data_IF_135993277990
#
_entry.id   IF_135993277990
#
_cell.length_a   1.000
_cell.length_b   1.000
_cell.length_c   1.000
_cell.angle_alpha   90.00
_cell.angle_beta   90.00
_cell.angle_gamma   90.00
#
_symmetry.space_group_name_H-M   'P 1'
#
loop_
_entity.id
_entity.type
_entity.pdbx_description
1 polymer ?
#
# COMPACT_ATOMS: atom_id res chain seq x y z
N UNK A 1 -56.75 -19.16 10.59
CA UNK A 1 -55.59 -19.82 9.61
C UNK A 1 -54.91 -18.56 9.41
N UNK A 2 -55.48 -17.69 10.13
CA UNK A 2 -54.27 -16.07 9.00
C UNK A 2 -53.38 -15.28 10.00
N UNK A 3 -53.02 -16.20 11.19
CA UNK A 3 -51.76 -16.33 11.87
C UNK A 3 -50.07 -16.48 11.43
N UNK A 4 -50.25 -17.64 10.53
CA UNK A 4 -49.02 -18.54 10.32
C UNK A 4 -48.84 -17.95 9.24
N UNK A 5 -49.62 -17.55 8.66
CA UNK A 5 -49.38 -16.81 6.87
C UNK A 5 -48.31 -15.51 7.70
N UNK A 6 -48.36 -14.41 8.66
CA UNK A 6 -47.99 -13.30 8.38
C UNK A 6 -46.46 -13.90 9.36
N UNK A 7 -46.11 -14.84 10.08
CA UNK A 7 -44.97 -14.96 10.36
C UNK A 7 -43.59 -15.39 9.12
N UNK A 8 -44.40 -16.69 8.44
CA UNK A 8 -44.04 -16.32 7.26
C UNK A 8 -43.13 -15.51 6.12
N UNK A 9 -44.40 -14.57 6.02
CA UNK A 9 -44.02 -13.37 5.14
C UNK A 9 -42.70 -12.43 5.59
N UNK A 10 -43.25 -12.40 7.42
CA UNK A 10 -41.99 -11.63 7.88
C UNK A 10 -40.71 -12.14 7.65
N UNK A 11 -40.51 -13.30 8.06
CA UNK A 11 -39.36 -14.29 7.86
C UNK A 11 -38.68 -14.02 6.31
N UNK A 12 -39.39 -14.15 5.38
CA UNK A 12 -39.02 -14.40 4.00
C UNK A 12 -38.36 -12.64 4.01
N UNK A 13 -39.15 -11.97 4.25
CA UNK A 13 -39.05 -10.07 4.24
C UNK A 13 -37.53 -9.91 5.33
N UNK A 14 -37.59 -10.55 6.42
CA UNK A 14 -35.95 -10.63 6.96
C UNK A 14 -35.09 -11.12 6.15
N UNK A 15 -34.92 -12.39 5.68
CA UNK A 15 -34.54 -12.72 5.01
C UNK A 15 -34.34 -12.57 3.61
N UNK A 16 -34.70 -11.47 3.22
CA UNK A 16 -34.20 -10.98 1.63
C UNK A 16 -33.56 -9.34 2.07
N UNK A 17 -33.81 -8.72 3.07
CA UNK A 17 -32.77 -7.68 3.86
C UNK A 17 -31.15 -8.51 3.90
N UNK A 18 -31.10 -8.92 4.19
CA UNK A 18 -29.85 -9.78 4.09
C UNK A 18 -29.24 -10.13 2.98
N UNK A 19 -29.62 -10.09 1.87
CA UNK A 19 -29.41 -10.81 0.48
C UNK A 19 -29.29 -9.77 -0.25
N UNK A 20 -30.16 -8.23 0.04
CA UNK A 20 -29.72 -7.51 -0.48
C UNK A 20 -28.10 -6.60 -0.26
N UNK A 21 -27.41 -6.84 -1.46
CA UNK A 21 -26.25 -6.09 -1.44
C UNK A 21 -26.46 -4.53 -0.52
N UNK A 22 -25.89 -4.48 0.37
CA UNK A 22 -25.58 -3.40 1.19
C UNK A 22 -24.43 -2.57 0.30
N UNK A 23 -24.82 -1.73 -0.67
CA UNK A 23 -24.32 -0.81 -1.50
C UNK A 23 -23.16 -0.10 -0.24
N UNK A 24 -22.19 -0.60 -0.66
CA UNK A 24 -20.96 0.16 0.27
C UNK A 24 -20.45 1.37 -0.25
N UNK A 25 -21.06 2.63 -0.38
CA UNK A 25 -20.89 3.73 -1.05
C UNK A 25 -19.48 4.00 -0.80
N UNK A 26 -18.58 3.66 -1.67
CA UNK A 26 -17.50 4.44 -1.76
C UNK A 26 -17.83 5.55 -1.66
N UNK A 27 -16.79 6.01 -0.62
CA UNK A 27 -17.25 8.30 -0.66
C UNK A 27 -16.23 8.25 -1.58
N UNK A 28 -16.70 9.31 -3.15
CA UNK A 28 -16.04 9.74 -3.84
C UNK A 28 -14.92 10.25 -3.26
N UNK A 29 -13.26 9.79 -3.80
CA UNK A 29 -12.19 10.94 -2.77
C UNK A 29 -12.31 12.33 -3.74
N UNK A 30 -12.54 12.53 -2.72
CA UNK A 30 -12.58 14.66 -2.66
C UNK A 30 -10.91 14.91 -3.54
N UNK A 31 -11.32 15.13 -4.81
CA UNK A 31 -10.26 15.59 -5.29
C UNK A 31 -9.44 17.38 -4.77
N UNK A 32 -8.39 15.93 -3.91
CA UNK A 32 -7.46 17.49 -2.91
C UNK A 32 -7.18 17.09 -1.69
N UNK A 33 -8.19 16.24 -1.03
CA UNK A 33 -6.72 15.47 0.14
C UNK A 33 -6.83 14.52 0.13
N UNK A 34 -5.43 13.82 -0.59
CA UNK A 34 -5.15 12.68 -0.30
C UNK A 34 -4.67 12.52 1.20
N UNK A 35 -4.27 11.62 1.98
CA UNK A 35 -3.97 11.35 3.13
C UNK A 35 -2.81 11.51 3.51
N UNK A 36 -1.87 11.58 2.09
CA UNK A 36 -0.44 11.69 2.19
C UNK A 36 -0.07 13.10 1.54
N UNK A 37 -1.26 14.29 1.86
CA UNK A 37 -0.85 15.47 1.02
C UNK A 37 0.14 16.09 1.64
N UNK A 38 0.91 15.95 2.77
CA UNK A 38 1.76 16.67 3.22
C UNK A 38 3.22 16.39 2.64
N UNK A 39 3.25 15.76 2.18
CA UNK A 39 4.69 15.47 1.14
C UNK A 39 4.12 16.30 -0.02
N UNK A 40 3.42 16.82 -0.55
CA UNK A 40 3.14 18.06 -1.76
C UNK A 40 4.32 19.27 -1.47
N UNK A 41 4.52 19.45 -0.18
CA UNK A 41 5.25 20.81 0.11
C UNK A 41 7.01 20.27 0.10
N UNK A 42 7.26 18.95 -0.04
CA UNK A 42 8.46 18.36 0.06
C UNK A 42 9.31 18.04 -1.08
N UNK A 43 8.14 18.63 -1.90
CA UNK A 43 9.12 18.49 -3.25
C UNK A 43 10.16 19.08 -3.94
N UNK A 44 10.87 18.35 -4.60
CA UNK A 44 12.34 19.10 -4.93
C UNK A 44 13.28 18.56 -3.82
N UNK A 45 13.20 17.90 -2.64
CA UNK A 45 13.56 17.96 -1.57
C UNK A 45 14.93 16.58 -1.57
N UNK A 46 15.87 16.93 -1.61
CA UNK A 46 16.85 15.88 -1.61
C UNK A 46 17.91 16.10 -0.25
N UNK A 47 18.77 15.63 -0.02
CA UNK A 47 19.93 15.38 1.00
C UNK A 47 20.39 16.68 1.25
N UNK A 48 20.59 17.11 2.70
CA UNK A 48 21.11 17.98 3.04
C UNK A 48 19.86 18.99 3.17
N UNK A 49 19.01 18.90 2.56
CA UNK A 49 18.09 19.92 3.11
C UNK A 49 17.36 19.67 4.35
N UNK A 50 16.79 20.78 4.89
CA UNK A 50 16.08 20.95 6.27
C UNK A 50 14.45 21.55 6.12
N UNK A 51 13.90 20.82 6.41
CA UNK A 51 12.27 21.07 5.60
C UNK A 51 11.07 20.62 6.31
N UNK A 52 10.08 21.64 7.07
CA UNK A 52 9.22 21.22 8.05
C UNK A 52 8.33 20.06 7.20
N UNK A 53 8.44 18.92 8.44
CA UNK A 53 7.67 17.53 7.49
C UNK A 53 8.49 16.74 7.20
N UNK A 54 9.92 16.87 7.06
CA UNK A 54 10.62 15.55 6.55
C UNK A 54 10.25 14.60 7.71
N UNK A 55 10.65 14.73 9.28
CA UNK A 55 10.45 13.92 10.02
C UNK A 55 8.98 12.87 9.58
N UNK A 56 7.71 13.77 9.22
CA UNK A 56 6.63 12.44 8.94
C UNK A 56 7.09 11.94 7.52
N UNK A 57 7.65 12.18 6.64
CA UNK A 57 8.21 11.60 5.36
C UNK A 57 8.83 10.68 6.27
N UNK A 58 9.80 10.27 6.96
CA UNK A 58 10.86 9.33 7.95
C UNK A 58 9.77 8.01 8.43
N UNK A 59 8.86 8.64 8.76
CA UNK A 59 7.42 8.13 9.45
C UNK A 59 6.84 7.04 8.24
N UNK A 60 6.70 7.88 7.23
CA UNK A 60 5.46 7.25 6.78
C UNK A 60 7.14 5.89 5.45
N UNK A 61 8.49 6.35 5.31
CA UNK A 61 9.14 5.76 5.01
C UNK A 61 9.55 4.33 5.40
N UNK A 62 9.55 4.44 6.97
CA UNK A 62 9.70 3.18 7.96
C UNK A 62 8.47 2.81 7.95
N UNK A 63 7.06 3.19 8.18
CA UNK A 63 5.81 2.36 7.98
C UNK A 63 5.78 1.52 6.96
N UNK A 64 6.17 1.95 5.78
CA UNK A 64 6.89 0.97 4.52
C UNK A 64 7.82 0.11 4.81
N UNK A 65 8.52 0.23 5.34
CA UNK A 65 9.88 -0.67 5.66
C UNK A 65 10.73 0.09 4.72
N UNK A 66 10.71 1.01 4.14
CA UNK A 66 12.25 1.82 3.60
C UNK A 66 13.09 2.21 4.58
N UNK A 67 13.06 2.59 5.52
CA UNK A 67 14.19 3.20 6.75
C UNK A 67 13.62 2.22 7.82
N UNK A 68 14.94 1.61 8.21
CA UNK A 68 15.08 0.77 9.34
C UNK A 68 15.50 1.21 10.69
N UNK A 69 14.52 0.69 11.63
CA UNK A 69 14.54 1.40 13.13
C UNK A 69 15.94 1.20 13.71
N UNK A 70 16.91 0.58 13.19
CA UNK A 70 18.09 0.41 13.65
C UNK A 70 19.08 1.88 12.92
N UNK A 71 18.41 2.25 12.02
CA UNK A 71 18.86 3.52 11.25
C UNK A 71 18.66 4.92 11.30
N UNK A 72 17.16 4.83 12.21
CA UNK A 72 15.98 5.58 12.54
C UNK A 72 15.85 5.98 13.64
N UNK A 73 16.54 6.76 14.54
CA UNK A 73 16.02 6.79 16.41
C UNK A 73 15.39 7.83 16.25
N UNK A 74 13.81 7.78 16.80
CA UNK A 74 13.06 8.59 16.44
C UNK A 74 13.11 9.88 18.03
N UNK A 75 13.90 9.17 19.28
CA UNK A 75 14.19 10.07 20.25
C UNK A 75 15.30 10.74 20.55
N UNK A 76 16.22 10.86 19.65
CA UNK A 76 17.41 11.51 19.71
C UNK A 76 18.21 12.50 18.58
N UNK A 77 17.24 13.01 17.64
CA UNK A 77 17.44 14.19 16.41
C UNK A 77 17.63 15.42 16.72
N UNK A 78 18.65 15.96 16.93
CA UNK A 78 19.01 17.18 17.42
C UNK A 78 18.88 17.83 15.80
N UNK A 79 17.83 17.09 14.30
CA UNK A 79 18.06 17.65 13.21
C UNK A 79 16.79 16.76 12.77
N UNK A 80 15.31 16.14 13.47
CA UNK A 80 14.57 15.50 13.13
C UNK A 80 13.94 15.80 11.64
N UNK A 81 14.64 16.89 11.28
CA UNK A 81 13.58 17.32 9.25
C UNK A 81 14.86 17.60 8.62
N UNK A 82 16.18 16.71 9.40
CA UNK A 82 17.28 16.82 8.24
C UNK A 82 17.04 15.78 7.18
N UNK A 83 16.84 15.94 5.98
CA UNK A 83 16.98 14.82 4.61
C UNK A 83 18.37 14.33 4.78
N UNK A 84 18.70 13.54 5.88
CA UNK A 84 19.88 12.61 5.53
C UNK A 84 20.00 12.03 4.48
N UNK A 85 21.51 11.00 4.74
CA UNK A 85 21.95 9.87 3.80
C UNK A 85 20.79 8.52 4.00
N UNK A 86 20.42 8.20 5.15
CA UNK A 86 19.55 7.34 5.40
C UNK A 86 18.34 7.44 4.32
N UNK A 87 17.80 8.29 4.51
CA UNK A 87 16.28 8.79 3.89
C UNK A 87 16.66 9.24 2.49
N UNK A 88 17.79 9.65 2.24
CA UNK A 88 18.01 9.50 0.86
C UNK A 88 18.25 7.95 -0.16
N UNK A 89 18.71 7.41 0.77
CA UNK A 89 18.83 5.71 0.30
C UNK A 89 17.24 5.18 0.31
N UNK A 90 16.23 5.51 1.58
CA UNK A 90 14.87 4.70 1.47
C UNK A 90 14.66 5.78 0.45
N UNK A 91 14.41 6.67 0.06
CA UNK A 91 13.82 7.01 -1.16
C UNK A 91 14.62 6.25 -2.93
N UNK A 92 15.89 6.60 -2.19
CA UNK A 92 15.96 5.46 -3.49
C UNK A 92 15.65 4.06 -3.76
N UNK A 93 15.52 3.26 -3.06
CA UNK A 93 14.81 1.93 -2.82
C UNK A 93 13.31 2.10 -3.19
N UNK A 94 12.42 3.24 -3.04
CA UNK A 94 11.35 3.19 -2.64
C UNK A 94 11.14 3.68 -4.34
N UNK A 95 11.76 4.13 -5.27
CA UNK A 95 11.44 4.73 -6.60
C UNK A 95 11.95 3.24 -8.06
N UNK A 96 13.23 2.85 -7.09
CA UNK A 96 13.43 1.25 -7.76
C UNK A 96 12.06 0.22 -7.51
N UNK A 97 11.34 0.02 -6.27
CA UNK A 97 10.02 -0.97 -5.72
C UNK A 97 9.18 -0.45 -6.98
N UNK A 98 8.76 1.30 -7.46
CA UNK A 98 7.87 1.35 -7.95
C UNK A 98 8.10 1.48 -9.23
N UNK A 99 9.52 0.82 -10.16
CA UNK A 99 9.87 1.44 -11.37
C UNK A 99 10.17 2.56 -12.07
N UNK A 100 10.81 3.25 -10.95
CA UNK A 100 11.28 4.63 -11.36
C UNK A 100 12.76 5.02 -11.24
N UNK A 101 13.50 5.86 -11.68
CA UNK A 101 14.37 6.58 -12.02
C UNK A 101 14.78 6.52 -10.19
N UNK A 102 16.54 5.90 -9.78
CA UNK A 102 16.51 5.88 -8.23
C UNK A 102 17.26 7.28 -7.89
N UNK A 103 16.79 8.91 -8.40
CA UNK A 103 17.40 9.76 -8.27
C UNK A 103 18.16 10.29 -6.67
N UNK A 104 17.08 9.71 -6.03
CA UNK A 104 17.16 10.19 -4.89
C UNK A 104 16.52 11.96 -3.97
N UNK A 105 16.06 11.57 -4.92
CA UNK A 105 14.96 13.08 -4.92
C UNK A 105 13.39 13.10 -5.10
N UNK A 106 12.97 14.11 -4.09
CA UNK A 106 11.43 13.97 -4.42
C UNK A 106 10.97 14.63 -5.06
N UNK A 107 11.43 14.52 -6.71
CA UNK A 107 10.98 15.46 -7.66
C UNK A 107 9.40 15.13 -8.22
N UNK A 108 8.89 15.64 -8.79
CA UNK A 108 7.12 15.61 -9.18
C UNK A 108 6.83 14.18 -9.43
N UNK A 109 7.62 13.15 -10.40
CA UNK A 109 6.94 12.42 -10.35
C UNK A 109 7.02 11.49 -9.26
N UNK A 110 7.87 11.32 -8.04
CA UNK A 110 8.12 10.86 -6.68
C UNK A 110 6.86 11.50 -5.72
N UNK A 111 6.56 12.58 -5.74
CA UNK A 111 5.47 13.05 -5.35
C UNK A 111 4.26 12.45 -5.62
N UNK A 112 3.91 12.67 -7.02
CA UNK A 112 2.75 12.14 -7.53
C UNK A 112 2.63 10.82 -7.06
N UNK A 113 3.82 10.37 -6.57
CA UNK A 113 3.51 8.44 -6.84
C UNK A 113 2.99 8.10 -5.02
N UNK A 114 3.79 8.76 -4.37
CA UNK A 114 3.54 8.87 -2.84
C UNK A 114 2.43 9.28 -2.15
N UNK A 115 2.12 10.19 -3.26
CA UNK A 115 0.64 10.37 -2.70
C UNK A 115 -0.84 9.80 -3.51
N UNK A 116 -0.11 8.81 -3.65
CA UNK A 116 -1.17 7.62 -4.59
C UNK A 116 -1.89 7.19 -3.22
N UNK A 117 -3.42 6.74 -3.35
CA UNK A 117 -4.03 6.08 -2.15
C UNK A 117 -2.94 4.74 -2.60
N UNK A 118 -2.81 3.97 -1.48
CA UNK A 118 -1.83 2.51 -1.28
C UNK A 118 -2.80 1.54 0.11
N UNK A 119 -2.11 0.16 -0.26
CA UNK A 119 -2.18 -0.16 0.70
C UNK A 119 -1.66 -0.23 1.94
N UNK A 120 -1.89 -0.23 3.24
CA UNK A 120 -1.29 -0.23 4.27
C UNK A 120 -0.24 -1.27 4.89
N UNK A 121 0.03 -2.15 4.32
CA UNK A 121 0.81 -3.14 4.83
C UNK A 121 2.24 -2.71 4.14
N UNK A 122 3.77 -2.82 4.61
CA UNK A 122 4.89 -2.72 4.63
C UNK A 122 5.12 -3.54 3.06
N UNK A 123 6.00 -2.78 2.36
CA UNK A 123 6.34 -2.85 0.80
C UNK A 123 7.81 -3.55 1.06
N UNK A 124 8.55 -3.65 2.12
CA UNK A 124 9.77 -4.50 2.62
C UNK A 124 9.31 -5.26 3.96
N UNK A 125 9.63 -6.43 3.74
CA UNK A 125 9.35 -6.99 5.05
C UNK A 125 10.43 -7.82 5.72
N UNK A 126 11.44 -7.83 4.84
CA UNK A 126 13.03 -8.66 5.33
C UNK A 126 13.95 -7.61 5.24
N UNK A 127 14.65 -7.20 6.10
CA UNK A 127 15.45 -6.61 6.07
C UNK A 127 17.16 -6.70 5.79
N UNK A 128 17.07 -8.21 5.21
CA UNK A 128 18.24 -8.99 4.53
C UNK A 128 17.61 -8.64 2.98
N UNK A 129 16.95 -8.15 2.61
CA UNK A 129 16.77 -7.86 1.38
C UNK A 129 16.20 -6.46 0.98
N UNK A 130 16.97 -5.40 1.04
CA UNK A 130 16.90 -4.20 0.36
C UNK A 130 17.94 -4.55 -1.11
N UNK A 131 17.50 -5.33 -1.83
CA UNK A 131 18.03 -5.80 -3.23
C UNK A 131 17.59 -7.17 -3.48
N UNK A 132 15.97 -6.58 -4.63
CA UNK A 132 15.45 -7.61 -5.21
C UNK A 132 14.88 -8.58 -4.38
N UNK A 133 13.65 -8.94 -4.16
CA UNK A 133 12.81 -9.98 -4.16
C UNK A 133 11.36 -10.13 -5.41
N UNK A 134 11.65 -11.36 -5.92
CA UNK A 134 10.73 -12.45 -5.84
C UNK A 134 10.79 -12.80 -5.20
N UNK A 135 9.14 -13.37 -4.31
CA UNK A 135 8.61 -14.76 -3.95
C UNK A 135 7.87 -14.54 -2.71
N UNK A 136 6.67 -14.40 -2.54
CA UNK A 136 5.72 -14.80 -1.30
C UNK A 136 5.98 -15.76 -0.53
N UNK A 137 5.03 -15.91 0.80
CA UNK A 137 5.27 -16.87 2.01
C UNK A 137 3.64 -16.95 2.59
N UNK A 138 3.26 -18.09 2.93
CA UNK A 138 1.72 -18.81 3.28
C UNK A 138 0.70 -18.00 3.68
N UNK A 139 -0.54 -19.04 3.96
CA UNK A 139 -1.82 -18.55 3.45
C UNK A 139 -3.37 -18.31 4.41
N UNK A 140 -4.17 -17.97 4.08
CA UNK A 140 -5.78 -18.08 4.04
C UNK A 140 -6.89 -16.77 3.52
N UNK A 141 -7.45 -16.95 2.39
CA UNK A 141 -8.70 -16.62 1.58
C UNK A 141 -8.93 -15.00 1.33
N UNK A 142 -9.44 -14.89 0.08
CA UNK A 142 -10.61 -14.41 -0.98
C UNK A 142 -10.51 -12.95 -0.96
N UNK A 143 -10.25 -12.68 -2.02
CA UNK A 143 -9.61 -11.41 -3.42
C UNK A 143 -10.22 -10.05 -3.33
N UNK A 144 -9.81 -8.66 -2.47
CA UNK A 144 -8.64 -7.64 -3.49
C UNK A 144 -7.32 -7.86 -3.34
N UNK A 145 -6.86 -6.73 -3.82
CA UNK A 145 -5.59 -6.84 -3.39
C UNK A 145 -4.81 -6.64 -1.88
N UNK A 146 -5.93 -6.45 -0.91
CA UNK A 146 -5.83 -7.02 0.13
C UNK A 146 -6.13 -9.03 0.40
N UNK A 147 -6.92 -8.88 -0.26
CA UNK A 147 -7.46 -10.49 -0.63
C UNK A 147 -5.73 -11.64 -0.75
N UNK A 148 -4.87 -10.89 -1.73
CA UNK A 148 -3.84 -11.21 -1.76
C UNK A 148 -2.87 -11.73 -0.65
N UNK A 149 -2.64 -10.41 0.10
CA UNK A 149 -2.25 -10.62 1.31
C UNK A 149 -2.56 -11.48 2.19
N UNK A 150 -4.06 -11.60 2.14
CA UNK A 150 -4.77 -13.23 3.27
C UNK A 150 -4.44 -14.27 2.57
N UNK A 151 -3.69 -14.19 1.82
CA UNK A 151 -3.70 -15.13 1.21
C UNK A 151 -1.69 -15.22 1.32
N UNK A 152 -0.99 -14.66 1.78
CA UNK A 152 0.65 -14.33 1.63
C UNK A 152 1.10 -13.94 0.72
N UNK A 153 0.42 -13.41 0.08
CA UNK A 153 1.09 -12.23 -1.42
C UNK A 153 1.32 -11.21 -0.43
N UNK A 154 3.02 -11.39 -1.06
CA UNK A 154 3.89 -9.35 -0.78
C UNK A 154 3.22 -8.79 -2.28
N UNK A 155 3.63 -7.44 -1.78
CA UNK A 155 3.34 -6.59 -3.19
C UNK A 155 4.45 -6.69 -4.11
N UNK A 156 4.24 -6.54 -5.31
CA UNK A 156 4.70 -6.97 -6.17
C UNK A 156 5.52 -5.62 -7.02
N UNK A 157 6.73 -5.37 -7.64
CA UNK A 157 6.92 -4.11 -8.60
C UNK A 157 6.39 -3.95 -9.74
N UNK A 158 5.78 -5.28 -9.91
CA UNK A 158 5.20 -4.78 -11.47
C UNK A 158 3.76 -3.94 -11.39
N UNK A 159 4.02 -2.86 -12.24
CA UNK A 159 2.73 -1.85 -11.53
C UNK A 159 1.14 -2.31 -12.48
N UNK A 160 1.17 -3.36 -13.60
CA UNK A 160 -0.16 -4.09 -13.84
C UNK A 160 -0.71 -5.15 -12.86
N UNK A 161 0.36 -5.48 -12.00
CA UNK A 161 0.04 -6.74 -11.14
C UNK A 161 -1.34 -6.01 -10.44
N UNK A 162 -2.22 -7.14 -9.52
CA UNK A 162 -2.87 -7.03 -8.63
C UNK A 162 -1.89 -6.54 -6.98
N UNK A 163 -1.23 -7.16 -7.16
CA UNK A 163 -0.24 -7.03 -6.01
C UNK A 163 0.03 -5.58 -6.02
N UNK A 164 0.51 -4.69 -6.75
CA UNK A 164 0.75 -3.39 -7.04
C UNK A 164 0.58 -2.51 -5.91
N UNK A 165 1.67 -1.86 -4.88
CA UNK A 165 0.63 -1.13 -3.51
C UNK A 165 0.33 0.08 -3.49
N UNK A 166 -0.08 0.82 -4.89
CA UNK A 166 -0.94 1.67 -4.92
C UNK A 166 -2.46 1.63 -6.08
N UNK A 167 -3.21 2.21 -5.80
CA UNK A 167 -4.65 1.58 -6.00
C UNK A 167 -4.73 2.56 -7.68
N UNK A 168 -5.18 2.01 -8.28
CA UNK A 168 -5.85 2.97 -9.28
C UNK A 168 -7.55 3.24 -9.26
N UNK A 169 -7.59 4.05 -9.67
CA UNK A 169 -9.23 4.32 -9.51
C UNK A 169 -9.60 3.95 -10.96
N UNK A 170 -11.04 3.43 -10.91
CA UNK A 170 -11.59 3.28 -11.83
C UNK A 170 -11.19 1.81 -12.44
N UNK A 171 -10.33 1.32 -12.31
CA UNK A 171 -9.21 -0.04 -13.19
C UNK A 171 -9.47 -0.95 -12.74
N UNK A 172 -10.09 -2.44 -13.43
CA UNK A 172 -9.81 -3.44 -12.94
C UNK A 172 -8.83 -4.06 -13.25
N UNK A 173 -7.72 -4.08 -12.76
CA UNK A 173 -6.78 -5.02 -12.39
C UNK A 173 -7.21 -6.44 -12.63
N UNK A 174 -6.45 -7.32 -13.63
CA UNK A 174 -6.51 -8.70 -13.62
C UNK A 174 -5.11 -9.46 -12.61
N UNK A 175 -5.37 -10.43 -12.61
CA UNK A 175 -4.18 -11.23 -11.86
C UNK A 175 -3.16 -11.26 -13.07
N UNK A 176 -1.91 -10.75 -12.98
CA UNK A 176 -0.61 -10.27 -13.77
C UNK A 176 -0.02 -11.89 -13.34
N UNK A 177 1.25 -12.19 -14.44
CA UNK A 177 2.37 -13.42 -14.16
C UNK A 177 2.49 -13.03 -12.74
N UNK A 178 3.01 -11.91 -12.21
CA UNK A 178 3.39 -12.13 -11.16
C UNK A 178 2.79 -12.68 -9.99
N UNK A 179 1.99 -12.11 -9.89
CA UNK A 179 0.72 -12.62 -8.64
C UNK A 179 0.44 -13.88 -8.73
N UNK A 180 0.93 -14.57 -9.78
CA UNK A 180 0.39 -16.37 -10.31
C UNK A 180 1.80 -16.96 -10.31
N UNK A 181 3.05 -16.31 -10.37
CA UNK A 181 4.02 -16.89 -10.06
C UNK A 181 4.55 -16.96 -8.85
N UNK A 182 3.82 -15.54 -7.61
CA UNK A 182 3.64 -15.47 -6.22
C UNK A 182 2.98 -16.79 -6.02
N UNK A 183 1.94 -17.19 -6.03
CA UNK A 183 0.49 -17.84 -5.84
C UNK A 183 1.16 -19.06 -5.74
N UNK A 184 1.85 -19.57 -7.13
CA UNK A 184 2.49 -20.97 -7.11
C UNK A 184 3.47 -21.14 -6.45
N UNK A 185 4.56 -20.39 -6.35
CA UNK A 185 5.08 -20.27 -5.36
C UNK A 185 5.45 -20.53 -3.98
N UNK A 186 4.26 -20.02 -3.45
CA UNK A 186 3.70 -20.60 -2.05
C UNK A 186 3.23 -21.94 -1.52
N UNK A 187 2.24 -22.20 -3.17
CA UNK A 187 1.20 -23.28 -2.34
C UNK A 187 1.77 -24.68 -3.57
N UNK A 188 3.34 -24.31 -4.18
CA UNK A 188 4.02 -25.20 -4.78
C UNK A 188 3.02 -25.67 -5.88
N UNK A 189 2.61 -25.10 -6.42
CA UNK A 189 1.64 -25.03 -7.47
C UNK A 189 2.70 -25.67 -9.12
N UNK A 190 2.25 -26.55 -9.79
CA UNK A 190 2.89 -26.31 -11.47
C UNK A 190 3.16 -25.43 -12.05
#
# INVERSE_FOLDING_TARGET
>A
MASKTIFFTAIIALLLHFYLPHAVSSRPLIPGNSPFQFIKPLQDSKKGDNKEGIQQLKQYLHRYGYLNSTQYSPSAEVDADLFDEHMERAIRIYLINFNLNSTGVLDGETVATMMKPRCGMADIIDDNKIGFRTKATDPEGYMDGLGGHILGLEHSSNPGAIMFPTMQNGTVKGLGPDDIAGIRAMYKLP
#
